data_IF_036310894824
#
_entry.id   IF_036310894824
#
_cell.length_a   1.000
_cell.length_b   1.000
_cell.length_c   1.000
_cell.angle_alpha   90.00
_cell.angle_beta   90.00
_cell.angle_gamma   90.00
#
_symmetry.space_group_name_H-M   'P 1'
#
loop_
_entity.id
_entity.type
_entity.pdbx_description
1 polymer ?
#
# COMPACT_ATOMS: atom_id res chain seq x y z
N UNK A 1 -1.80 7.43 21.97
CA UNK A 1 -1.50 7.94 20.28
C UNK A 1 -1.49 6.73 19.70
N UNK A 2 -2.23 6.10 18.68
CA UNK A 2 -1.62 5.16 17.56
C UNK A 2 -1.04 6.08 16.34
N UNK A 3 0.16 6.33 16.42
CA UNK A 3 0.51 6.76 15.14
C UNK A 3 1.14 5.45 13.96
N UNK A 4 0.03 4.84 14.18
CA UNK A 4 0.15 3.61 13.13
C UNK A 4 -0.31 3.72 12.03
N UNK A 5 -0.06 4.58 11.20
CA UNK A 5 1.02 3.90 10.23
C UNK A 5 0.33 2.84 9.31
N UNK A 6 -0.72 3.60 8.27
CA UNK A 6 -0.37 3.36 7.07
C UNK A 6 1.07 4.30 7.22
N UNK A 7 2.48 3.39 7.37
CA UNK A 7 3.16 3.38 6.15
C UNK A 7 3.13 4.12 5.70
N UNK A 8 3.53 5.44 5.34
CA UNK A 8 4.00 6.08 3.74
C UNK A 8 4.50 5.10 2.53
N UNK A 9 3.36 4.43 2.10
CA UNK A 9 3.85 3.78 1.17
C UNK A 9 4.21 4.19 -0.18
N UNK A 10 4.61 5.75 0.14
CA UNK A 10 5.16 6.48 -0.81
C UNK A 10 6.24 5.60 -0.99
N UNK A 11 6.09 4.95 -2.66
CA UNK A 11 7.75 4.52 -3.10
C UNK A 11 9.18 5.32 -2.80
N UNK A 12 10.09 4.86 -2.25
CA UNK A 12 11.12 5.47 -1.73
C UNK A 12 11.61 6.09 -3.27
N UNK A 13 11.74 7.27 -2.99
CA UNK A 13 12.51 7.96 -4.21
C UNK A 13 13.72 7.64 -5.29
N UNK A 14 14.04 6.91 -4.56
CA UNK A 14 15.39 6.17 -5.41
C UNK A 14 14.34 4.80 -6.18
N UNK A 15 12.93 4.59 -6.21
CA UNK A 15 12.05 3.08 -6.15
C UNK A 15 11.60 3.98 -7.46
N UNK A 16 11.32 5.14 -7.54
CA UNK A 16 10.39 5.84 -8.42
C UNK A 16 11.32 6.21 -9.47
N UNK A 17 12.45 7.03 -8.84
CA UNK A 17 13.32 7.37 -9.99
C UNK A 17 14.02 5.82 -10.73
N UNK A 18 14.31 4.81 -9.97
CA UNK A 18 14.95 3.78 -10.85
C UNK A 18 13.64 3.13 -11.44
N UNK A 19 12.39 2.98 -11.37
CA UNK A 19 11.21 2.78 -12.35
C UNK A 19 10.97 3.77 -13.24
N UNK A 20 11.19 5.45 -13.35
CA UNK A 20 11.30 5.94 -14.05
C UNK A 20 12.29 5.63 -15.24
N UNK A 21 13.45 5.79 -14.56
CA UNK A 21 15.07 5.45 -15.49
C UNK A 21 14.91 3.90 -16.74
N UNK A 22 13.99 2.90 -15.94
CA UNK A 22 14.05 1.63 -16.49
C UNK A 22 12.96 1.62 -17.67
N UNK A 23 11.63 2.35 -17.42
CA UNK A 23 10.79 2.80 -18.06
C UNK A 23 11.11 3.81 -19.56
N UNK A 24 12.07 4.80 -19.36
CA UNK A 24 12.00 5.91 -20.27
C UNK A 24 13.93 5.29 -20.62
N UNK A 25 14.06 5.04 -19.93
CA UNK A 25 15.97 4.84 -20.46
C UNK A 25 16.29 4.73 -22.27
N UNK A 26 16.49 6.02 -22.37
CA UNK A 26 17.00 6.12 -24.39
C UNK A 26 17.90 5.44 -24.49
N UNK A 27 18.19 4.25 -25.32
CA UNK A 27 19.61 3.80 -25.54
C UNK A 27 19.20 2.46 -26.83
N UNK A 28 20.05 2.29 -27.86
CA UNK A 28 19.71 0.90 -28.35
C UNK A 28 20.15 -0.71 -27.57
N UNK A 29 20.18 -0.35 -26.40
CA UNK A 29 19.94 -1.56 -26.01
C UNK A 29 18.83 -1.39 -24.75
N UNK A 30 17.73 -0.92 -24.66
CA UNK A 30 16.48 -0.48 -24.22
C UNK A 30 16.72 -1.74 -23.46
N UNK A 31 16.16 -2.90 -22.43
CA UNK A 31 15.96 -3.43 -21.60
C UNK A 31 14.36 -3.40 -21.86
N UNK A 32 14.13 -4.53 -22.12
CA UNK A 32 12.57 -4.83 -22.11
C UNK A 32 11.75 -5.05 -21.46
N UNK A 33 11.36 -4.41 -20.05
CA UNK A 33 10.75 -4.55 -19.38
C UNK A 33 9.53 -5.13 -19.06
N UNK A 34 9.55 -6.36 -18.25
CA UNK A 34 7.24 -6.98 -17.77
C UNK A 34 7.23 -6.70 -16.61
N UNK A 35 5.78 -6.68 -16.57
CA UNK A 35 5.25 -6.84 -15.38
C UNK A 35 5.00 -8.26 -15.33
N UNK A 36 5.32 -8.98 -13.99
CA UNK A 36 5.13 -10.04 -13.48
C UNK A 36 4.90 -9.88 -11.90
N UNK A 37 3.55 -10.81 -11.76
CA UNK A 37 3.00 -11.22 -10.45
C UNK A 37 3.95 -12.58 -9.66
N UNK A 38 4.11 -12.75 -8.86
CA UNK A 38 4.44 -13.78 -7.74
C UNK A 38 3.31 -13.57 -6.59
N UNK A 39 3.16 -14.81 -6.33
CA UNK A 39 2.29 -15.76 -5.48
C UNK A 39 2.74 -16.66 -4.82
N UNK A 40 2.18 -16.60 -3.51
CA UNK A 40 2.59 -17.57 -1.96
C UNK A 40 2.55 -17.14 -1.23
N UNK A 41 2.87 -18.13 0.08
CA UNK A 41 2.35 -18.68 1.36
C UNK A 41 3.27 -18.24 1.96
N UNK A 42 3.69 -17.09 3.04
CA UNK A 42 4.69 -16.43 3.98
C UNK A 42 4.30 -17.47 5.38
N UNK A 43 4.76 -17.21 6.57
CA UNK A 43 4.74 -18.03 8.02
C UNK A 43 3.39 -17.88 8.16
N UNK A 44 3.15 -18.79 9.03
CA UNK A 44 1.11 -19.03 9.31
C UNK A 44 0.51 -18.81 8.39
N UNK A 45 0.85 -19.24 7.12
CA UNK A 45 0.10 -19.30 6.16
C UNK A 45 -0.54 -17.86 5.20
N UNK A 46 0.13 -17.03 5.77
CA UNK A 46 -0.32 -15.39 5.11
C UNK A 46 0.22 -15.94 3.70
N UNK A 47 -1.10 -15.53 2.54
CA UNK A 47 -0.86 -14.99 1.29
C UNK A 47 -0.03 -13.98 0.93
N UNK A 48 0.85 -13.67 0.43
CA UNK A 48 1.77 -12.87 -0.03
C UNK A 48 1.20 -12.57 -1.67
N UNK A 49 1.72 -11.59 -2.12
CA UNK A 49 1.11 -11.37 -3.40
C UNK A 49 2.32 -10.11 -4.12
N UNK A 50 3.13 -10.51 -4.92
CA UNK A 50 4.09 -9.35 -4.84
C UNK A 50 4.02 -9.16 -6.70
N UNK A 51 4.12 -7.98 -6.64
CA UNK A 51 4.31 -7.23 -8.35
C UNK A 51 5.59 -6.78 -8.53
N UNK A 52 6.22 -7.47 -9.50
CA UNK A 52 7.45 -6.68 -10.16
C UNK A 52 7.58 -6.37 -11.62
N UNK A 53 8.67 -5.82 -11.66
CA UNK A 53 8.65 -5.08 -12.98
C UNK A 53 10.30 -5.46 -13.31
N UNK A 54 9.98 -6.23 -14.06
CA UNK A 54 11.73 -6.95 -14.62
C UNK A 54 12.36 -6.73 -15.88
N UNK A 55 13.07 -6.78 -16.16
CA UNK A 55 14.10 -6.94 -17.50
C UNK A 55 14.52 -8.28 -17.54
N UNK A 56 14.55 -9.39 -16.23
CA UNK A 56 14.85 -10.18 -16.49
C UNK A 56 14.41 -11.31 -15.49
N UNK A 57 13.59 -11.87 -15.91
CA UNK A 57 12.46 -12.83 -15.52
C UNK A 57 13.08 -14.21 -14.62
N UNK A 58 13.81 -15.01 -14.88
CA UNK A 58 14.88 -15.94 -14.04
C UNK A 58 15.84 -15.33 -12.83
N UNK A 59 16.12 -14.22 -12.93
CA UNK A 59 16.80 -13.35 -11.85
C UNK A 59 15.55 -13.22 -10.76
N UNK A 60 14.61 -12.24 -11.37
CA UNK A 60 13.24 -12.38 -10.28
C UNK A 60 12.97 -13.54 -9.65
N UNK A 61 12.69 -14.34 -10.52
CA UNK A 61 11.69 -15.80 -9.85
C UNK A 61 12.97 -16.37 -9.30
N UNK A 62 14.07 -16.31 -9.06
CA UNK A 62 15.46 -16.80 -8.54
C UNK A 62 15.10 -16.02 -7.44
N UNK A 63 15.50 -14.68 -6.99
CA UNK A 63 15.39 -13.76 -5.77
C UNK A 63 13.77 -14.43 -5.02
N UNK A 64 13.33 -13.84 -5.55
CA UNK A 64 11.62 -13.95 -5.11
C UNK A 64 11.73 -15.31 -4.26
N UNK A 65 11.79 -16.38 -4.80
CA UNK A 65 12.01 -17.68 -4.34
C UNK A 65 12.77 -17.81 -2.89
N UNK A 66 14.02 -17.38 -3.23
CA UNK A 66 15.14 -17.28 -2.45
C UNK A 66 14.50 -16.61 -0.88
N UNK A 67 13.64 -15.48 -1.24
CA UNK A 67 13.08 -14.78 -0.15
C UNK A 67 12.04 -15.55 0.65
N UNK A 68 11.20 -15.99 0.03
CA UNK A 68 9.62 -17.48 0.57
C UNK A 68 10.54 -18.09 1.03
N UNK A 69 11.57 -19.11 0.66
CA UNK A 69 12.30 -19.73 1.49
C UNK A 69 13.32 -19.99 2.43
N UNK A 70 13.73 -18.65 2.85
CA UNK A 70 14.36 -18.11 3.64
C UNK A 70 13.66 -17.64 5.08
N UNK A 71 12.25 -17.21 4.72
CA UNK A 71 11.12 -16.85 5.43
C UNK A 71 10.51 -18.20 6.01
N UNK A 72 10.67 -19.35 5.47
CA UNK A 72 10.12 -20.75 5.94
C UNK A 72 8.39 -21.08 4.89
N UNK A 73 8.30 -20.45 4.01
CA UNK A 73 7.33 -20.19 3.18
C UNK A 73 7.45 -20.83 2.37
N UNK A 74 6.52 -20.48 1.18
CA UNK A 74 6.65 -21.11 -0.13
C UNK A 74 6.16 -20.28 -1.41
N UNK A 75 7.13 -20.32 -2.68
CA UNK A 75 6.27 -19.51 -3.57
C UNK A 75 5.23 -20.78 -4.26
N UNK A 76 3.87 -20.48 -4.63
CA UNK A 76 3.23 -21.18 -5.67
C UNK A 76 3.19 -20.87 -6.94
N UNK A 77 2.11 -21.37 -7.43
CA UNK A 77 1.73 -20.72 -8.80
C UNK A 77 0.83 -19.83 -9.41
N UNK A 78 0.77 -19.00 -10.75
CA UNK A 78 -0.04 -17.85 -10.72
C UNK A 78 -1.28 -18.29 -10.27
N UNK A 79 -2.00 -17.33 -9.16
CA UNK A 79 -3.48 -17.87 -9.01
C UNK A 79 -3.60 -18.26 -7.65
N UNK A 80 -2.82 -19.23 -7.07
CA UNK A 80 -2.68 -19.68 -5.68
C UNK A 80 -3.14 -18.53 -4.62
N UNK A 81 -3.11 -17.39 -4.62
CA UNK A 81 -3.24 -16.22 -3.45
C UNK A 81 -4.13 -14.96 -3.64
N UNK A 82 -4.22 -15.07 -5.40
CA UNK A 82 -4.96 -13.59 -6.17
C UNK A 82 -6.39 -13.72 -5.66
N UNK A 83 -7.13 -14.71 -5.44
CA UNK A 83 -8.20 -15.00 -5.02
C UNK A 83 -8.58 -14.06 -3.63
N UNK A 84 -7.33 -14.31 -2.80
CA UNK A 84 -7.43 -13.68 -1.37
C UNK A 84 -7.99 -12.23 -1.37
N UNK A 85 -7.68 -11.44 -2.60
CA UNK A 85 -7.80 -10.26 -2.71
C UNK A 85 -8.25 -9.58 -3.43
N UNK A 86 -8.67 -8.23 -3.12
CA UNK A 86 -9.19 -7.30 -3.82
C UNK A 86 -8.85 -5.94 -4.42
N UNK A 87 -8.86 -5.77 -5.83
CA UNK A 87 -8.66 -4.03 -6.33
C UNK A 87 -9.47 -3.74 -6.01
N UNK A 88 -8.65 -2.64 -5.25
CA UNK A 88 -9.35 -1.10 -4.63
C UNK A 88 -9.00 0.25 -4.55
N UNK A 89 -9.22 1.23 -5.01
CA UNK A 89 -8.74 2.87 -5.02
C UNK A 89 -8.84 2.79 -3.37
N UNK A 90 -7.79 3.10 -3.02
CA UNK A 90 -7.19 3.90 -1.63
C UNK A 90 -7.50 5.59 -1.46
N UNK A 91 -7.77 6.19 -0.98
CA UNK A 91 -7.41 7.77 -0.89
C UNK A 91 -7.44 8.37 0.61
N UNK A 92 -6.18 8.72 0.81
CA UNK A 92 -5.60 9.48 2.21
C UNK A 92 -5.92 10.77 2.04
N UNK A 93 -6.59 11.18 3.15
CA UNK A 93 -6.73 12.22 3.54
C UNK A 93 -6.76 12.76 5.18
N UNK A 94 -5.93 13.76 5.08
CA UNK A 94 -5.51 14.06 6.47
C UNK A 94 -6.78 15.16 7.45
N UNK A 95 -7.07 15.31 8.58
CA UNK A 95 -7.87 15.36 9.26
C UNK A 95 -7.49 17.16 9.56
N UNK A 96 -6.53 17.62 9.45
CA UNK A 96 -5.98 18.38 9.55
C UNK A 96 -4.77 18.88 8.84
N UNK A 97 -4.52 20.22 7.92
CA UNK A 97 -3.66 20.62 7.13
C UNK A 97 -2.88 21.87 7.68
N UNK A 98 -2.02 22.39 7.77
CA UNK A 98 -0.54 23.27 7.36
C UNK A 98 -1.78 24.55 7.18
N UNK A 99 -1.97 25.45 7.74
CA UNK A 99 -2.31 27.32 7.51
C UNK A 99 -1.61 27.78 6.75
N UNK A 100 -1.55 27.95 5.24
CA UNK A 100 -0.37 28.61 4.40
C UNK A 100 -0.57 30.17 4.99
N UNK A 101 -1.46 30.64 4.95
CA UNK A 101 -1.80 32.25 5.57
C UNK A 101 -1.19 32.72 6.86
N UNK A 102 -0.73 31.66 8.26
CA UNK A 102 -0.52 32.13 9.39
C UNK A 102 1.29 31.96 9.29
N UNK A 103 1.57 33.56 9.94
CA UNK A 103 2.56 33.97 10.36
C UNK A 103 3.64 32.21 11.13
N UNK A 104 2.99 31.50 11.41
CA UNK A 104 3.53 30.57 12.22
C UNK A 104 2.77 29.65 11.87
N UNK A 105 3.24 28.41 11.92
CA UNK A 105 2.76 26.80 11.94
C UNK A 105 1.70 26.50 12.93
N UNK A 106 0.63 26.51 11.77
CA UNK A 106 -0.65 26.50 12.34
C UNK A 106 -1.68 25.48 11.87
N UNK A 107 -2.11 24.12 12.48
CA UNK A 107 -3.20 23.12 11.74
C UNK A 107 -4.24 24.13 12.30
N UNK A 108 -4.89 23.41 10.63
CA UNK A 108 -6.43 23.89 10.77
C UNK A 108 -6.87 22.77 10.28
N UNK A 109 -8.39 22.90 10.33
CA UNK A 109 -9.21 21.78 9.20
C UNK A 109 -9.34 21.65 8.04
N UNK A 110 -8.97 20.55 7.53
CA UNK A 110 -8.99 20.07 6.10
C UNK A 110 -10.48 20.04 5.40
N UNK A 111 -10.81 21.24 5.27
CA UNK A 111 -12.18 21.51 5.01
C UNK A 111 -13.55 20.61 5.74
N UNK A 112 -14.24 19.46 4.70
CA UNK A 112 -14.80 18.66 5.52
C UNK A 112 -14.48 17.69 6.44
N UNK A 113 -12.99 17.77 5.83
CA UNK A 113 -12.18 15.96 6.60
C UNK A 113 -12.31 16.24 8.30
N UNK A 114 -12.21 17.59 8.60
CA UNK A 114 -11.87 17.84 10.47
C UNK A 114 -12.88 17.39 11.06
N UNK A 115 -14.37 17.14 10.48
CA UNK A 115 -15.82 16.56 10.63
C UNK A 115 -16.51 15.25 10.48
N UNK A 116 -16.12 14.48 10.85
CA UNK A 116 -16.83 13.11 10.38
C UNK A 116 -17.86 13.19 9.66
N UNK A 117 -19.03 13.83 10.11
CA UNK A 117 -20.57 13.86 9.23
C UNK A 117 -20.50 14.35 8.50
N UNK A 118 -19.96 15.61 8.67
CA UNK A 118 -19.50 16.12 7.08
C UNK A 118 -17.96 15.57 6.24
N UNK A 119 -17.61 14.84 6.36
CA UNK A 119 -16.40 14.27 5.74
C UNK A 119 -17.20 13.14 5.42
N UNK A 120 -18.26 12.07 5.87
CA UNK A 120 -19.37 11.18 5.22
C UNK A 120 -19.94 11.72 4.14
N UNK A 121 -20.56 12.94 4.65
CA UNK A 121 -21.25 13.72 3.25
C UNK A 121 -20.73 13.54 1.91
N UNK A 122 -19.26 14.35 2.50
CA UNK A 122 -18.37 14.72 1.06
C UNK A 122 -18.20 13.57 0.43
N UNK A 123 -17.76 12.29 1.32
CA UNK A 123 -17.10 10.94 0.29
C UNK A 123 -18.45 10.25 -0.39
N UNK A 124 -19.72 10.32 0.19
CA UNK A 124 -20.82 9.88 -0.64
C UNK A 124 -21.10 10.49 -1.47
N UNK A 125 -20.85 12.26 -1.34
CA UNK A 125 -21.21 13.09 -3.02
C UNK A 125 -20.31 12.67 -3.71
N UNK A 126 -18.69 12.52 -3.42
CA UNK A 126 -17.56 12.46 -4.22
C UNK A 126 -17.55 10.98 -4.74
N UNK A 127 -18.87 10.12 -4.31
CA UNK A 127 -19.17 8.87 -5.18
C UNK A 127 -17.76 7.44 -4.16
N UNK A 128 -17.06 8.01 -2.92
CA UNK A 128 -16.54 7.12 -2.26
C UNK A 128 -17.12 5.62 -1.74
N UNK A 129 -16.82 4.80 -1.56
CA UNK A 129 -17.55 3.54 -1.29
C UNK A 129 -18.08 3.41 0.59
N UNK A 130 -16.66 3.48 1.08
CA UNK A 130 -16.32 3.52 2.54
C UNK A 130 -15.64 4.34 2.79
N UNK A 131 -15.28 4.48 4.29
CA UNK A 131 -14.18 5.42 5.00
C UNK A 131 -13.33 4.47 6.33
N UNK A 132 -12.62 4.63 6.53
CA UNK A 132 -11.74 4.46 8.02
C UNK A 132 -10.83 5.21 8.89
N UNK A 133 -11.03 5.81 9.77
CA UNK A 133 -10.26 6.46 10.79
C UNK A 133 -9.35 5.94 11.14
N UNK A 134 -8.12 6.68 11.20
CA UNK A 134 -6.78 5.92 10.75
C UNK A 134 -6.15 7.08 11.90
N UNK A 135 -7.00 7.59 12.89
CA UNK A 135 -6.40 8.89 13.84
C UNK A 135 -6.15 10.27 13.48
N UNK A 136 -5.09 10.57 12.75
CA UNK A 136 -5.13 11.55 12.08
C UNK A 136 -5.79 12.11 10.42
N UNK A 137 -5.69 10.84 10.28
CA UNK A 137 -6.32 10.87 8.78
C UNK A 137 -7.43 10.04 8.37
N UNK A 138 -7.94 10.03 7.50
CA UNK A 138 -9.03 9.16 6.69
C UNK A 138 -8.37 8.24 5.74
N UNK A 139 -9.01 7.00 5.24
CA UNK A 139 -8.64 6.44 4.49
C UNK A 139 -10.35 6.68 3.66
N UNK A 140 -10.30 6.78 2.51
CA UNK A 140 -11.44 6.90 1.75
C UNK A 140 -11.52 5.64 1.06
N UNK A 141 -12.04 4.71 0.98
CA UNK A 141 -11.75 3.36 -0.34
C UNK A 141 -13.44 3.65 -1.44
N UNK A 142 -12.66 3.52 -2.56
CA UNK A 142 -13.25 3.32 -3.75
C UNK A 142 -12.86 2.13 -4.71
N UNK A 143 -13.89 1.74 -5.77
CA UNK A 143 -13.26 1.02 -7.34
C UNK A 143 -12.00 1.14 -7.10
N UNK A 144 -11.17 0.48 -7.48
CA UNK A 144 -10.12 0.88 -7.97
C UNK A 144 -9.96 1.86 -9.85
N UNK A 145 -11.16 1.57 -10.18
CA UNK A 145 -11.36 2.82 -11.31
C UNK A 145 -11.94 3.90 -11.10
N UNK A 146 -12.05 4.05 -10.21
CA UNK A 146 -12.92 5.70 -9.66
C UNK A 146 -12.04 6.07 -8.77
N UNK A 147 -10.94 6.06 -8.04
CA UNK A 147 -9.64 6.37 -7.16
C UNK A 147 -9.51 7.82 -7.69
N UNK A 148 -9.55 8.04 -8.90
CA UNK A 148 -8.82 9.45 -9.25
C UNK A 148 -10.22 10.57 -9.56
N UNK A 149 -11.04 9.35 -9.98
CA UNK A 149 -12.50 10.67 -10.17
C UNK A 149 -13.14 10.86 -8.73
N UNK A 150 -12.90 10.32 -7.25
CA UNK A 150 -13.02 10.50 -6.09
C UNK A 150 -12.72 11.73 -5.77
N UNK A 151 -11.23 11.37 -5.59
CA UNK A 151 -10.02 12.46 -5.38
C UNK A 151 -10.12 13.70 -5.90
N UNK A 152 -10.56 13.62 -7.29
CA UNK A 152 -10.40 14.92 -7.85
C UNK A 152 -11.81 15.58 -7.62
N UNK A 153 -13.40 15.08 -7.38
CA UNK A 153 -14.51 15.27 -6.59
C UNK A 153 -14.18 16.02 -5.03
N UNK A 154 -13.40 14.92 -4.26
CA UNK A 154 -12.68 15.72 -2.54
C UNK A 154 -11.88 16.69 -3.25
N UNK A 155 -10.89 16.51 -3.60
CA UNK A 155 -10.58 18.03 -3.97
C UNK A 155 -11.39 19.48 -4.30
N UNK A 156 -12.03 19.25 -5.49
CA UNK A 156 -13.36 20.11 -6.05
C UNK A 156 -13.99 20.53 -4.42
N UNK A 157 -14.32 20.09 -3.62
CA UNK A 157 -15.20 20.37 -2.40
C UNK A 157 -14.21 20.78 -1.45
N UNK A 158 -13.14 21.22 -1.71
CA UNK A 158 -11.97 22.08 -0.97
C UNK A 158 -11.47 21.14 0.26
N UNK A 159 -11.15 19.57 -0.02
CA UNK A 159 -10.35 19.33 1.00
C UNK A 159 -9.29 18.56 0.04
N UNK A 160 -7.78 18.96 0.84
CA UNK A 160 -6.69 18.34 0.04
C UNK A 160 -6.57 16.91 0.58
N UNK A 161 -6.13 16.39 -0.68
CA UNK A 161 -6.01 14.68 -0.48
C UNK A 161 -4.36 14.90 -0.84
N UNK A 162 -4.01 13.90 0.46
CA UNK A 162 -2.76 13.86 0.57
C UNK A 162 -1.75 12.18 -0.20
N UNK A 163 -2.74 11.61 -0.79
CA UNK A 163 -3.12 10.37 -1.59
C UNK A 163 -3.67 9.89 -2.31
N UNK A 164 -3.49 8.91 -3.24
CA UNK A 164 -4.39 8.38 -4.02
C UNK A 164 -3.59 7.58 -4.99
N UNK A 165 -3.93 6.33 -4.87
CA UNK A 165 -3.65 4.88 -5.51
C UNK A 165 -4.35 3.48 -5.37
N UNK A 166 -4.40 2.32 -6.59
CA UNK A 166 -4.53 1.33 -6.34
C UNK A 166 -3.86 0.26 -5.53
N UNK A 167 -4.50 -0.19 -5.14
CA UNK A 167 -4.43 -1.27 -4.30
C UNK A 167 -4.96 -2.79 -4.12
N UNK A 168 -4.26 -3.62 -3.15
CA UNK A 168 -4.37 -5.18 -3.12
C UNK A 168 -5.26 -5.00 -1.86
N UNK A 169 -6.70 -5.25 -1.41
CA UNK A 169 -7.23 -5.58 0.03
C UNK A 169 -7.07 -7.23 0.11
N UNK A 170 -6.56 -7.28 1.16
CA UNK A 170 -7.06 -9.15 1.68
C UNK A 170 -9.02 -8.82 1.73
N UNK A 171 -9.81 -10.11 0.76
CA UNK A 171 -11.53 -10.05 1.45
C UNK A 171 -11.15 -11.05 2.66
N UNK A 172 -10.59 -11.69 3.30
CA UNK A 172 -10.05 -11.88 4.46
C UNK A 172 -9.16 -12.38 4.98
N UNK A 173 -8.67 -11.28 5.78
CA UNK A 173 -7.47 -10.86 6.95
C UNK A 173 -6.94 -12.56 8.04
N UNK A 174 -6.05 -12.58 7.41
CA UNK A 174 -5.23 -13.63 8.49
C UNK A 174 -4.77 -13.52 9.38
N UNK A 175 -4.99 -13.68 10.67
CA UNK A 175 -5.01 -13.83 11.98
C UNK A 175 -3.60 -14.70 11.96
N UNK A 176 -2.59 -13.81 12.77
CA UNK A 176 -1.13 -14.34 13.49
C UNK A 176 -0.98 -14.11 14.44
N UNK A 177 0.25 -14.60 15.13
CA UNK A 177 0.79 -14.32 16.62
C UNK A 177 1.33 -13.22 16.54
N UNK A 178 1.89 -12.50 17.55
CA UNK A 178 3.12 -11.32 17.04
C UNK A 178 4.40 -11.99 16.69
N UNK A 179 4.65 -12.79 17.11
CA UNK A 179 6.35 -13.97 16.94
C UNK A 179 5.93 -13.65 15.17
N UNK A 180 4.56 -14.70 14.56
CA UNK A 180 4.75 -14.93 13.06
C UNK A 180 4.61 -13.51 12.42
N UNK A 181 4.04 -12.38 13.34
CA UNK A 181 3.48 -11.11 11.94
C UNK A 181 5.07 -10.83 11.70
N UNK A 182 6.31 -11.11 13.05
CA UNK A 182 7.69 -10.39 13.05
C UNK A 182 8.16 -11.19 11.76
N UNK A 183 7.77 -12.63 11.87
CA UNK A 183 8.42 -13.51 10.88
C UNK A 183 7.99 -13.00 9.34
N UNK A 184 6.56 -12.73 9.41
CA UNK A 184 5.63 -12.32 7.90
C UNK A 184 6.47 -10.75 7.69
N UNK A 185 6.69 -9.85 8.69
CA UNK A 185 7.19 -8.30 7.76
C UNK A 185 8.77 -8.86 7.26
N UNK A 186 9.56 -9.38 8.34
CA UNK A 186 11.03 -10.25 7.31
C UNK A 186 10.81 -10.76 6.10
N UNK A 187 9.97 -11.13 5.66
CA UNK A 187 9.60 -11.48 4.10
C UNK A 187 9.33 -10.21 3.55
N UNK A 188 8.20 -9.72 4.08
CA UNK A 188 7.93 -8.59 3.10
C UNK A 188 9.16 -7.46 2.89
N UNK A 189 9.72 -7.04 4.02
CA UNK A 189 10.86 -6.13 4.15
C UNK A 189 11.96 -6.88 2.79
N UNK A 190 12.43 -8.39 3.02
CA UNK A 190 13.37 -9.01 2.08
C UNK A 190 12.45 -8.88 0.72
N UNK A 191 11.61 -8.89 0.40
CA UNK A 191 10.82 -8.95 -0.83
C UNK A 191 11.01 -7.63 -1.40
N UNK A 192 10.66 -6.38 -0.49
CA UNK A 192 10.98 -4.74 -0.91
C UNK A 192 12.06 -4.44 -1.18
N UNK A 193 13.50 -4.63 -0.86
CA UNK A 193 14.44 -4.88 -0.85
C UNK A 193 14.88 -5.19 -2.31
N UNK A 194 14.24 -6.10 -3.05
CA UNK A 194 14.31 -6.65 -3.65
C UNK A 194 14.10 -5.54 -5.27
N UNK A 195 14.96 -4.95 -6.06
CA UNK A 195 15.24 -3.81 -7.41
C UNK A 195 13.89 -3.99 -8.13
N UNK A 196 13.52 -5.43 -8.20
CA UNK A 196 12.68 -5.76 -9.39
C UNK A 196 11.07 -5.96 -8.56
N UNK A 197 10.81 -5.68 -7.11
CA UNK A 197 9.79 -5.64 -6.72
C UNK A 197 9.24 -4.28 -6.67
N UNK A 198 8.03 -3.82 -7.21
CA UNK A 198 7.56 -2.71 -6.80
C UNK A 198 6.33 -2.42 -5.91
N UNK A 199 5.70 -3.64 -5.43
CA UNK A 199 4.65 -3.64 -4.65
C UNK A 199 5.05 -4.62 -3.81
N UNK A 200 4.04 -5.37 -2.27
CA UNK A 200 3.74 -6.85 -2.06
C UNK A 200 2.67 -6.95 -0.93
N UNK A 201 1.88 -7.71 -1.43
CA UNK A 201 0.86 -7.14 -0.22
C UNK A 201 0.79 -8.28 0.30
N UNK A 202 -0.06 -8.48 1.24
CA UNK A 202 -0.14 -9.66 2.32
C UNK A 202 -1.59 -9.60 2.73
N UNK A 203 -1.99 -11.16 3.69
CA UNK A 203 -3.42 -11.03 4.25
C UNK A 203 -3.07 -11.23 5.58
N UNK A 204 -1.97 -10.75 6.13
CA UNK A 204 -1.70 -10.49 7.41
C UNK A 204 -2.74 -9.32 7.93
N UNK A 205 -3.39 -10.00 9.09
CA UNK A 205 -4.32 -8.72 9.85
C UNK A 205 -3.90 -8.20 10.78
N UNK A 206 -3.86 -6.62 10.79
CA UNK A 206 -3.14 -5.59 11.64
C UNK A 206 -3.61 -5.85 13.05
N UNK A 207 -3.60 -6.28 13.44
CA UNK A 207 -4.40 -6.77 15.15
C UNK A 207 -3.34 -5.80 15.62
N UNK A 208 -3.71 -5.26 16.54
CA UNK A 208 -3.18 -4.57 17.57
C UNK A 208 -2.08 -4.93 18.55
N UNK A 209 -2.22 -6.43 18.62
CA UNK A 209 -1.13 -7.26 19.43
C UNK A 209 -0.06 -7.49 17.81
N UNK A 210 -0.53 -7.50 16.82
CA UNK A 210 0.65 -7.49 15.60
C UNK A 210 1.19 -6.06 15.59
N UNK A 211 0.23 -5.04 15.57
CA UNK A 211 1.18 -3.41 15.66
C UNK A 211 2.20 -3.29 17.07
N UNK A 212 1.76 -3.77 18.09
CA UNK A 212 2.20 -3.64 18.85
C UNK A 212 3.54 -4.29 18.97
N UNK A 213 3.94 -5.88 18.60
CA UNK A 213 5.02 -6.58 17.77
C UNK A 213 5.80 -6.07 17.31
N UNK A 214 5.42 -5.34 16.27
CA UNK A 214 6.42 -4.31 15.09
C UNK A 214 6.91 -3.41 15.92
N UNK A 215 6.77 -3.00 16.40
CA UNK A 215 7.03 -1.36 16.68
C UNK A 215 8.26 -1.99 17.93
N UNK A 216 8.38 -3.07 18.67
CA UNK A 216 9.25 -3.40 19.30
C UNK A 216 10.36 -3.74 18.95
N UNK A 217 10.68 -3.71 17.69
CA UNK A 217 12.29 -3.72 17.45
C UNK A 217 13.33 -2.59 17.07
#
# INVERSE_FOLDING_TARGET
GSEMCIRDRSMPKDKIKSAIDKAFGSGADAAVYENIVYEGYGPAGVAVYVDCLTDNRNRTAADVRSAFSHAGGNLGTSGSVAFQFERKGQIVVAKEILDENAKKETMIANGAAGDEDEFMMAIAEAGGEDYEDAGEEWIVWTTANEVMAVSKALEEQGIQVKGSETTMVPTTPTEVSGADAKKVQRLIDRLEELDDVQDVYSTMDMTDEVIAALEEE
#
